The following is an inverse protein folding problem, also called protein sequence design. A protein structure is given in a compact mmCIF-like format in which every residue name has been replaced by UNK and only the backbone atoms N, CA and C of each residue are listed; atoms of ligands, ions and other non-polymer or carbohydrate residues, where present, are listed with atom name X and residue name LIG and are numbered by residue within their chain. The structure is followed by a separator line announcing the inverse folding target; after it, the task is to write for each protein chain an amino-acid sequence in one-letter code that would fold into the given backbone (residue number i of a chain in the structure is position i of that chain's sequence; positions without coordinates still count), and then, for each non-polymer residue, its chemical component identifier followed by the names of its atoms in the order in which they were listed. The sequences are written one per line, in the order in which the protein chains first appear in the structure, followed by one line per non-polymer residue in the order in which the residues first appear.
data_IF_222404095942
#
_entry.id   IF_222404095942
#
_cell.length_a   1.000
_cell.length_b   1.000
_cell.length_c   1.000
_cell.angle_alpha   90.00
_cell.angle_beta   90.00
_cell.angle_gamma   90.00
#
_symmetry.space_group_name_H-M   'P 1'
#
loop_
_entity.id
_entity.type
_entity.pdbx_description
1 polymer ?
#
# COMPACT_ATOMS: atom_id res chain seq x y z
N UNK A 1 11.99 -17.90 8.79
CA UNK A 1 11.33 -16.57 9.46
C UNK A 1 12.22 -15.42 8.74
N UNK A 2 13.40 -15.28 8.65
CA UNK A 2 13.75 -13.93 8.55
C UNK A 2 14.14 -13.76 6.85
N UNK A 3 14.18 -14.82 6.04
CA UNK A 3 14.23 -14.84 4.76
C UNK A 3 12.97 -14.35 3.81
N UNK A 4 12.01 -14.30 4.23
CA UNK A 4 10.78 -13.22 3.64
C UNK A 4 10.92 -11.98 3.27
N UNK A 5 11.27 -11.25 4.62
CA UNK A 5 11.30 -9.50 4.81
C UNK A 5 12.35 -8.99 4.28
N UNK A 6 13.57 -9.63 4.06
CA UNK A 6 14.12 -8.90 3.18
C UNK A 6 14.18 -8.64 1.21
N UNK A 7 13.20 -9.38 1.34
CA UNK A 7 12.30 -9.00 -0.60
C UNK A 7 11.22 -7.57 -0.20
N UNK A 8 10.77 -7.18 0.70
CA UNK A 8 10.02 -6.25 0.90
C UNK A 8 10.90 -4.61 0.96
N UNK A 9 12.22 -4.76 1.18
CA UNK A 9 12.68 -3.62 1.42
C UNK A 9 13.78 -3.60 -0.21
N UNK A 10 12.89 -4.16 -1.59
CA UNK A 10 13.76 -3.83 -2.59
C UNK A 10 12.80 -3.32 -3.63
N UNK A 11 11.61 -2.61 -2.87
CA UNK A 11 10.82 -1.68 -3.77
C UNK A 11 11.99 -0.23 -4.20
N UNK A 12 12.06 0.32 -4.45
CA UNK A 12 12.86 0.98 -5.13
C UNK A 12 11.69 1.56 -5.57
N UNK A 13 11.33 3.05 -5.87
CA UNK A 13 10.49 3.30 -6.90
C UNK A 13 10.98 3.94 -8.18
N UNK A 14 10.80 3.06 -8.81
CA UNK A 14 11.13 3.54 -10.30
C UNK A 14 10.47 5.17 -10.22
N UNK A 15 10.29 6.15 -9.94
CA UNK A 15 9.81 7.19 -10.67
C UNK A 15 10.79 8.42 -11.47
N UNK A 16 11.18 8.46 -12.89
CA UNK A 16 12.03 9.42 -13.71
C UNK A 16 11.35 10.48 -13.81
N UNK A 17 10.23 11.32 -13.01
CA UNK A 17 9.16 12.18 -13.37
C UNK A 17 9.91 13.24 -12.64
N UNK A 18 10.14 13.11 -11.04
CA UNK A 18 10.97 13.93 -10.17
C UNK A 18 12.22 14.79 -10.55
N UNK A 19 13.13 14.37 -11.34
CA UNK A 19 14.08 14.91 -11.85
C UNK A 19 14.29 16.40 -12.77
N UNK A 20 12.99 16.53 -13.40
CA UNK A 20 12.62 17.78 -14.24
C UNK A 20 12.39 18.89 -13.08
N UNK A 21 11.89 18.66 -12.24
CA UNK A 21 11.88 19.70 -11.15
C UNK A 21 13.03 20.01 -10.78
N UNK A 22 14.24 19.58 -10.20
CA UNK A 22 15.36 19.76 -10.04
C UNK A 22 15.88 21.05 -10.59
N UNK A 23 15.84 21.34 -11.80
CA UNK A 23 17.16 21.83 -12.67
C UNK A 23 16.24 23.71 -12.79
N UNK A 24 14.87 23.55 -12.57
CA UNK A 24 14.89 25.12 -12.54
C UNK A 24 15.32 25.67 -10.76
N UNK A 25 15.65 25.58 -9.91
CA UNK A 25 16.22 26.28 -8.92
C UNK A 25 17.44 26.26 -8.93
N UNK A 26 18.10 26.99 -9.55
CA UNK A 26 19.51 27.18 -9.47
C UNK A 26 20.02 28.42 -10.12
N UNK A 27 20.32 29.86 -9.33
CA UNK A 27 21.21 30.42 -9.30
C UNK A 27 20.70 31.79 -8.68
N UNK A 28 22.21 32.34 -7.94
CA UNK A 28 22.30 33.40 -7.23
C UNK A 28 21.57 33.72 -5.52
N UNK A 29 22.31 33.49 -4.37
CA UNK A 29 23.18 34.44 -3.80
C UNK A 29 24.09 33.87 -2.63
N UNK A 30 25.64 34.67 -2.59
CA UNK A 30 26.71 34.02 -1.86
C UNK A 30 26.44 35.48 -0.74
N UNK A 31 26.24 35.39 0.30
CA UNK A 31 26.81 36.72 1.87
C UNK A 31 27.38 35.60 2.87
N UNK A 32 28.19 35.78 3.30
CA UNK A 32 29.01 35.68 4.39
C UNK A 32 28.71 35.56 5.58
N UNK A 33 28.90 34.96 6.78
CA UNK A 33 28.96 35.15 8.04
C UNK A 33 28.04 34.17 9.29
N UNK A 34 28.90 33.76 10.38
CA UNK A 34 28.05 33.36 11.36
C UNK A 34 27.62 31.82 11.49
N UNK A 35 29.02 30.72 12.39
CA UNK A 35 28.72 29.37 12.97
C UNK A 35 27.63 29.43 13.37
N UNK A 36 26.25 29.12 13.12
CA UNK A 36 25.76 28.44 13.87
C UNK A 36 25.31 27.02 13.23
N UNK A 37 25.65 25.86 14.31
CA UNK A 37 25.74 24.73 13.99
C UNK A 37 24.10 24.71 13.54
N UNK A 38 23.37 23.84 12.63
CA UNK A 38 22.30 23.41 12.34
C UNK A 38 22.53 22.50 13.20
N UNK A 39 21.67 22.36 13.98
CA UNK A 39 21.08 20.49 14.83
C UNK A 39 19.95 20.21 13.22
N UNK A 40 20.86 19.46 12.89
CA UNK A 40 20.39 18.69 11.41
C UNK A 40 19.00 18.40 11.73
N UNK A 41 18.07 19.09 11.91
CA UNK A 41 16.25 18.73 11.63
C UNK A 41 16.46 17.70 10.57
N UNK A 42 16.45 16.43 10.37
CA UNK A 42 16.14 16.11 9.56
C UNK A 42 14.45 16.09 9.37
N UNK A 43 14.36 16.95 8.16
CA UNK A 43 12.94 17.01 8.21
C UNK A 43 12.28 15.56 7.87
N UNK A 44 11.34 15.15 8.46
CA UNK A 44 10.50 13.90 8.11
C UNK A 44 9.66 14.24 6.79
N UNK A 45 10.25 13.20 6.08
CA UNK A 45 8.88 12.75 4.72
C UNK A 45 8.08 12.82 4.60
N UNK A 46 6.69 13.98 4.54
CA UNK A 46 5.45 13.75 4.12
C UNK A 46 5.18 13.00 2.99
N UNK A 47 4.46 11.69 3.24
CA UNK A 47 3.83 11.47 2.40
C UNK A 47 2.68 10.88 2.36
N UNK A 48 1.66 11.78 1.98
CA UNK A 48 0.48 11.43 1.25
C UNK A 48 -0.03 10.28 1.09
N UNK A 49 -1.07 9.90 1.91
CA UNK A 49 -1.83 8.17 1.54
C UNK A 49 -3.02 8.90 2.22
N UNK A 50 -4.07 8.25 0.27
CA UNK A 50 -5.11 8.04 0.84
C UNK A 50 -6.00 6.45 1.35
N UNK A 51 -6.47 6.44 2.09
CA UNK A 51 -7.25 5.00 2.32
C UNK A 51 -9.05 5.12 2.94
N UNK A 52 -9.43 4.17 1.95
CA UNK A 52 -10.79 4.21 1.79
C UNK A 52 -11.26 3.32 2.02
N UNK A 53 -12.81 2.98 2.60
CA UNK A 53 -13.39 1.63 2.36
C UNK A 53 -14.80 1.75 1.82
N UNK A 54 -15.77 0.88 0.90
CA UNK A 54 -17.17 1.36 0.71
C UNK A 54 -17.81 1.08 2.23
N UNK A 55 -17.49 0.69 3.18
CA UNK A 55 -18.45 0.27 4.25
C UNK A 55 -17.80 1.43 5.31
N UNK A 56 -18.57 1.42 6.45
CA UNK A 56 -17.93 2.07 7.80
C UNK A 56 -17.08 1.25 8.76
N UNK A 57 -16.13 2.23 9.82
CA UNK A 57 -15.51 1.43 10.31
C UNK A 57 -15.57 -0.01 11.45
N UNK A 58 -17.21 0.74 11.81
CA UNK A 58 -17.76 -0.40 12.21
C UNK A 58 -17.91 -1.86 11.87
N UNK A 59 -17.92 -2.07 10.52
CA UNK A 59 -17.69 -3.41 10.08
C UNK A 59 -16.48 -3.97 10.57
N UNK A 60 -16.23 -5.23 10.97
CA UNK A 60 -14.59 -5.94 11.65
C UNK A 60 -13.77 -5.37 10.16
N UNK A 61 -14.07 -5.67 9.11
CA UNK A 61 -12.76 -5.71 7.78
C UNK A 61 -12.23 -4.51 7.91
N UNK A 62 -13.25 -3.35 7.80
CA UNK A 62 -12.66 -1.93 7.86
C UNK A 62 -11.84 -1.66 8.63
N UNK A 63 -12.83 -2.00 10.16
CA UNK A 63 -12.12 -1.05 11.72
C UNK A 63 -10.61 -2.08 11.97
N UNK A 64 -10.33 -3.39 11.01
CA UNK A 64 -8.88 -3.44 11.15
C UNK A 64 -8.16 -2.71 10.15
N UNK A 65 -8.77 -1.92 9.10
CA UNK A 65 -7.59 -1.28 8.54
C UNK A 65 -7.38 0.27 9.36
N UNK A 66 -8.47 0.89 9.69
CA UNK A 66 -8.03 1.79 10.87
C UNK A 66 -7.24 1.04 12.02
N UNK A 67 -7.24 0.34 12.88
CA UNK A 67 -6.64 -0.16 13.81
C UNK A 67 -5.58 -0.91 13.87
N UNK A 68 -5.18 -1.42 13.10
CA UNK A 68 -3.86 -2.57 12.30
C UNK A 68 -3.14 -1.67 11.14
N UNK A 69 -3.80 -0.87 10.47
CA UNK A 69 -2.67 -0.28 9.41
C UNK A 69 -2.56 1.58 9.47
N UNK A 70 -3.53 2.37 9.63
CA UNK A 70 -3.44 3.37 10.53
C UNK A 70 -2.68 3.82 11.22
N UNK A 71 -3.48 3.64 12.49
CA UNK A 71 -3.00 3.93 13.47
C UNK A 71 -1.51 3.77 14.10
N UNK A 72 -1.11 2.01 14.09
CA UNK A 72 0.47 2.27 14.06
C UNK A 72 1.18 2.61 12.95
N UNK A 73 0.91 2.51 12.02
CA UNK A 73 1.62 2.83 10.83
C UNK A 73 3.03 3.49 10.88
N UNK A 74 2.80 4.93 11.17
CA UNK A 74 3.90 6.30 11.95
C UNK A 74 4.43 5.61 13.17
N UNK A 75 4.12 5.23 13.99
CA UNK A 75 4.64 4.71 14.76
C UNK A 75 5.74 3.48 14.58
N UNK A 76 5.23 2.24 13.78
CA UNK A 76 6.36 1.47 13.39
C UNK A 76 7.24 1.73 12.36
N UNK A 77 6.95 3.11 11.61
CA UNK A 77 8.12 3.87 10.50
C UNK A 77 8.92 4.33 11.34
N UNK A 78 8.87 5.08 12.62
CA UNK A 78 9.54 5.41 13.66
C UNK A 78 10.48 4.79 14.08
N UNK A 79 10.03 3.45 14.46
CA UNK A 79 10.58 2.03 15.11
C UNK A 79 11.38 1.84 14.24
N UNK A 80 11.55 1.85 12.94
CA UNK A 80 12.11 1.13 12.18
C UNK A 80 13.41 2.05 11.33
N UNK A 81 13.39 3.65 11.83
CA UNK A 81 14.52 4.58 11.58
C UNK A 81 13.96 5.33 10.33
N UNK A 82 12.73 5.02 9.94
CA UNK A 82 11.95 5.86 8.53
C UNK A 82 12.31 7.65 8.39
N UNK A 83 12.60 8.07 7.57
CA UNK A 83 12.80 9.28 7.36
C UNK A 83 11.68 9.69 6.80
N UNK A 84 10.70 9.12 6.81
CA UNK A 84 9.40 8.90 6.29
C UNK A 84 8.21 8.94 7.48
N UNK A 85 7.06 9.59 7.00
CA UNK A 85 6.35 9.68 7.94
C UNK A 85 4.91 9.69 6.98
N UNK A 86 3.90 9.15 7.51
CA UNK A 86 2.59 8.78 6.62
C UNK A 86 1.51 10.20 6.99
N UNK A 87 1.37 10.79 6.27
CA UNK A 87 -0.27 11.51 6.40
C UNK A 87 -1.60 10.96 6.02
N UNK A 88 -2.07 10.57 6.77
CA UNK A 88 -3.19 9.63 6.30
C UNK A 88 -4.51 10.87 5.75
N UNK A 89 -4.94 10.85 5.08
CA UNK A 89 -6.83 10.96 4.42
C UNK A 89 -7.36 9.73 4.87
N UNK A 90 -8.25 9.96 5.77
CA UNK A 90 -9.12 8.62 5.38
C UNK A 90 -10.40 8.79 5.22
N UNK A 91 -11.54 7.76 4.24
CA UNK A 91 -12.67 8.03 4.00
C UNK A 91 -13.44 6.81 4.09
N UNK A 92 -13.72 6.73 4.57
CA UNK A 92 -14.60 5.12 4.94
C UNK A 92 -16.34 5.23 4.68
N UNK A 93 -17.20 4.52 4.60
CA UNK A 93 -18.41 4.75 4.94
C UNK A 93 -18.90 4.73 3.88
N UNK A 94 -17.92 4.48 2.33
CA UNK A 94 -18.44 4.41 0.66
C UNK A 94 -18.36 6.09 0.29
N UNK A 95 -17.78 7.13 1.02
CA UNK A 95 -17.72 8.59 0.52
C UNK A 95 -17.06 8.95 -0.74
N UNK A 96 -15.94 7.36 -0.99
CA UNK A 96 -15.82 7.72 -2.33
C UNK A 96 -15.89 6.87 -3.17
N UNK A 97 -16.43 5.93 -3.10
CA UNK A 97 -16.83 4.82 -4.13
C UNK A 97 -17.65 3.46 -3.60
N UNK A 98 -18.36 2.83 -4.21
CA UNK A 98 -19.36 2.10 -3.84
C UNK A 98 -18.64 0.38 -3.98
N UNK A 99 -19.19 -0.62 -2.86
CA UNK A 99 -18.44 -1.89 -2.78
C UNK A 99 -17.77 -2.91 -4.23
N UNK A 100 -18.61 -2.07 -5.47
CA UNK A 100 -18.03 -3.16 -6.86
C UNK A 100 -17.51 -2.34 -7.32
N UNK A 101 -16.63 -1.02 -6.54
CA UNK A 101 -15.74 -0.19 -7.30
C UNK A 101 -14.57 0.01 -7.12
N UNK A 102 -13.96 -1.06 -5.77
CA UNK A 102 -13.14 -0.50 -5.21
C UNK A 102 -11.64 -0.57 -5.50
N UNK A 103 -11.50 -1.58 -6.77
CA UNK A 103 -10.74 -2.63 -7.60
C UNK A 103 -10.38 -1.30 -8.33
N UNK A 104 -11.26 -0.70 -8.97
CA UNK A 104 -10.91 0.92 -9.86
C UNK A 104 -10.92 2.00 -9.12
N UNK A 105 -11.34 1.93 -7.95
CA UNK A 105 -10.65 3.26 -7.25
C UNK A 105 -9.32 3.60 -6.95
N UNK A 106 -8.88 2.01 -6.70
CA UNK A 106 -6.90 1.79 -6.37
C UNK A 106 -6.30 2.34 -7.55
N UNK A 107 -6.95 1.16 -8.81
CA UNK A 107 -6.49 1.77 -10.08
C UNK A 107 -6.44 2.56 -11.00
N UNK A 108 -7.44 3.62 -10.65
CA UNK A 108 -7.74 5.43 -11.14
C UNK A 108 -7.01 6.20 -10.47
N UNK A 109 -6.38 5.98 -9.00
CA UNK A 109 -5.75 6.34 -7.99
C UNK A 109 -6.65 7.76 -6.92
N UNK A 110 -8.23 6.81 -6.87
CA UNK A 110 -9.17 7.75 -6.82
C UNK A 110 -8.73 7.43 -4.95
N UNK A 111 -8.32 6.17 -4.49
CA UNK A 111 -7.60 5.97 -3.66
C UNK A 111 -6.64 5.55 -3.14
N UNK A 112 -5.47 5.19 -2.51
CA UNK A 112 -4.21 4.84 -2.69
C UNK A 112 -4.15 3.22 -2.13
N UNK A 113 -5.59 3.49 -1.15
CA UNK A 113 -5.50 1.86 -0.51
C UNK A 113 -6.88 1.63 -0.26
N UNK A 114 -7.56 0.26 0.07
CA UNK A 114 -8.59 0.17 0.30
C UNK A 114 -9.03 -1.69 0.31
N UNK A 115 -10.01 -1.84 1.27
CA UNK A 115 -10.71 -3.37 1.55
C UNK A 115 -11.52 -3.78 0.29
N UNK A 116 -10.75 -4.93 -0.72
CA UNK A 116 -11.02 -5.08 -1.79
C UNK A 116 -12.00 -6.32 -1.76
N UNK A 117 -13.43 -6.51 -1.29
CA UNK A 117 -14.27 -7.76 -1.77
C UNK A 117 -14.45 -8.21 -2.70
N UNK A 118 -13.59 -9.51 -3.20
CA UNK A 118 -13.36 -10.41 -4.38
C UNK A 118 -14.44 -10.99 -4.47
N UNK A 119 -15.74 -11.02 -3.22
CA UNK A 119 -17.33 -11.74 -3.84
C UNK A 119 -17.86 -10.53 -4.97
N UNK A 120 -17.77 -9.51 -4.35
CA UNK A 120 -18.60 -8.47 -5.30
C UNK A 120 -17.61 -8.16 -6.80
N UNK A 121 -16.31 -8.21 -7.04
CA UNK A 121 -15.85 -7.97 -8.10
C UNK A 121 -15.33 -9.91 -8.51
N UNK A 122 -16.23 -10.53 -8.75
CA UNK A 122 -15.86 -11.80 -9.31
C UNK A 122 -15.46 -12.10 -10.88
N UNK A 123 -16.02 -11.10 -11.72
CA UNK A 123 -15.13 -11.04 -13.29
C UNK A 123 -13.85 -10.24 -13.35
N UNK A 124 -13.74 -9.68 -12.09
CA UNK A 124 -12.43 -8.98 -12.01
C UNK A 124 -11.35 -9.42 -11.43
N UNK A 125 -11.63 -10.19 -10.37
CA UNK A 125 -10.64 -11.49 -9.43
C UNK A 125 -10.95 -12.78 -9.69
N UNK A 126 -11.48 -13.56 -10.52
CA UNK A 126 -11.78 -14.88 -10.43
C UNK A 126 -11.49 -16.05 -9.59
N UNK A 127 -10.22 -15.74 -9.68
CA UNK A 127 -8.91 -16.75 -9.10
C UNK A 127 -9.21 -15.94 -7.00
N UNK A 128 -9.67 -14.61 -6.79
CA UNK A 128 -9.27 -14.65 -5.66
C UNK A 128 -11.19 -15.43 -4.82
N UNK A 129 -11.82 -15.15 -5.47
CA UNK A 129 -13.16 -15.94 -5.44
C UNK A 129 -13.29 -17.39 -4.92
N UNK A 130 -12.38 -18.03 -5.25
CA UNK A 130 -12.11 -19.68 -4.66
C UNK A 130 -13.01 -20.08 -4.07
N UNK A 131 -13.21 -19.69 -2.73
CA UNK A 131 -13.94 -19.85 -1.25
C UNK A 131 -15.41 -19.60 -1.98
N UNK A 132 -15.93 -18.70 -2.59
CA UNK A 132 -17.56 -18.80 -2.87
C UNK A 132 -17.64 -19.74 -3.99
N UNK A 133 -16.83 -20.11 -4.99
CA UNK A 133 -17.23 -20.95 -6.33
C UNK A 133 -17.15 -22.72 -5.68
N UNK A 134 -16.70 -22.89 -4.00
CA UNK A 134 -16.54 -24.29 -3.73
C UNK A 134 -16.91 -23.52 -2.36
N UNK A 135 -18.22 -23.56 -1.59
CA UNK A 135 -19.08 -23.66 -0.45
C UNK A 135 -18.71 -25.30 0.38
N UNK A 136 -18.74 -25.18 1.46
CA UNK A 136 -18.49 -26.06 2.65
C UNK A 136 -17.21 -26.95 2.49
N UNK A 137 -16.40 -26.87 1.54
CA UNK A 137 -14.57 -27.74 1.57
C UNK A 137 -14.40 -27.41 2.81
N UNK A 138 -14.43 -26.52 4.14
CA UNK A 138 -14.02 -26.44 5.40
C UNK A 138 -14.82 -25.58 5.97
N UNK A 139 -14.93 -25.91 7.65
CA UNK A 139 -15.99 -24.69 8.08
C UNK A 139 -14.69 -24.22 9.41
N UNK A 140 -13.36 -24.49 9.37
CA UNK A 140 -12.70 -23.80 10.04
C UNK A 140 -12.08 -22.53 8.93
N UNK A 141 -12.08 -21.36 9.29
CA UNK A 141 -12.11 -20.30 8.81
C UNK A 141 -10.32 -19.44 8.71
N UNK A 142 -9.99 -20.41 9.78
CA UNK A 142 -8.33 -19.87 9.61
C UNK A 142 -7.61 -20.93 8.84
N UNK A 143 -8.18 -22.09 8.70
CA UNK A 143 -7.46 -22.73 7.78
C UNK A 143 -7.76 -22.33 6.44
N UNK A 144 -9.08 -22.06 6.20
CA UNK A 144 -9.00 -21.11 4.92
C UNK A 144 -8.49 -19.92 4.35
N UNK A 145 -8.03 -18.77 5.35
CA UNK A 145 -7.19 -17.88 5.26
C UNK A 145 -5.98 -18.26 4.83
N UNK A 146 -5.24 -19.43 5.82
CA UNK A 146 -3.72 -20.52 5.44
C UNK A 146 -3.49 -20.52 4.12
N UNK A 147 -4.49 -21.19 3.92
CA UNK A 147 -4.93 -22.21 2.49
C UNK A 147 -4.72 -21.29 1.14
N UNK A 148 -5.94 -19.82 1.76
CA UNK A 148 -5.47 -18.94 0.60
C UNK A 148 -4.46 -17.84 0.23
N UNK A 149 -3.77 -17.58 1.23
CA UNK A 149 -2.18 -17.59 1.42
C UNK A 149 -1.17 -18.07 0.73
N UNK A 150 -0.79 -19.07 1.05
CA UNK A 150 -0.67 -20.29 0.31
C UNK A 150 -0.61 -20.28 -1.01
N UNK A 151 -2.26 -20.31 -1.33
CA UNK A 151 -2.62 -20.44 -2.90
C UNK A 151 -1.94 -18.58 -3.59
N UNK A 152 -1.90 -17.89 -2.86
CA UNK A 152 -1.05 -16.33 -3.42
C UNK A 152 0.49 -16.30 -3.53
N UNK A 153 0.98 -17.25 -2.35
CA UNK A 153 2.05 -17.26 -2.67
C UNK A 153 2.64 -17.97 -3.73
N UNK A 154 2.27 -19.13 -4.02
CA UNK A 154 2.33 -20.65 -4.74
C UNK A 154 1.67 -20.29 -6.43
N UNK A 155 0.74 -19.73 -6.18
CA UNK A 155 0.45 -19.66 -7.83
C UNK A 155 0.10 -17.79 -8.58
N UNK A 156 1.67 -17.91 -9.29
CA UNK A 156 1.84 -16.84 -9.50
C UNK A 156 0.69 -15.73 -10.25
N UNK A 157 -0.75 -16.32 -11.16
CA UNK A 157 -1.74 -15.73 -11.93
C UNK A 157 -2.23 -15.41 -10.70
N UNK A 158 -1.99 -15.48 -9.68
CA UNK A 158 -3.15 -14.77 -8.69
C UNK A 158 -2.67 -13.46 -8.13
N UNK A 159 -1.50 -13.19 -8.70
CA UNK A 159 -0.61 -11.73 -8.54
C UNK A 159 -0.62 -10.99 -9.34
N UNK A 160 -1.23 -11.47 -10.94
CA UNK A 160 -0.60 -10.75 -12.17
C UNK A 160 -1.87 -9.65 -12.34
N UNK A 161 -3.25 -9.79 -12.03
CA UNK A 161 -4.45 -8.49 -12.17
C UNK A 161 -4.02 -7.86 -10.85
N UNK A 162 -3.39 -7.84 -9.81
CA UNK A 162 -2.82 -6.33 -9.38
C UNK A 162 -1.57 -6.11 -10.17
N UNK A 163 -1.82 -5.04 -11.13
CA UNK A 163 -0.51 -4.55 -11.63
C UNK A 163 0.58 -4.72 -11.21
N UNK A 164 1.95 -4.86 -12.28
CA UNK A 164 2.99 -5.21 -12.43
C UNK A 164 3.75 -4.29 -11.28
N UNK A 165 3.63 -4.34 -9.90
CA UNK A 165 4.89 -3.86 -8.75
C UNK A 165 5.49 -4.85 -8.36
N UNK A 166 5.01 -5.91 -8.81
CA UNK A 166 6.73 -6.79 -8.63
C UNK A 166 7.55 -7.26 -9.57
N UNK A 167 6.79 -7.38 -11.10
CA UNK A 167 7.60 -7.97 -12.36
C UNK A 167 8.27 -6.68 -12.69
N UNK A 168 7.73 -5.30 -12.71
CA UNK A 168 8.73 -4.85 -13.52
C UNK A 168 10.14 -4.21 -12.81
N UNK A 169 10.53 -4.63 -11.29
CA UNK A 169 11.50 -4.05 -10.62
C UNK A 169 12.56 -5.64 -11.07
N UNK A 170 11.79 -6.75 -11.58
CA UNK A 170 12.81 -7.51 -11.62
C UNK A 170 13.30 -7.83 -12.59
N UNK A 171 13.28 -7.09 -13.83
CA UNK A 171 13.78 -7.28 -15.38
C UNK A 171 15.25 -6.31 -15.43
N UNK A 172 15.40 -5.21 -14.38
CA UNK A 172 16.41 -4.77 -14.10
C UNK A 172 17.30 -5.02 -13.76
N UNK A 173 17.38 -6.21 -12.98
CA UNK A 173 18.80 -7.13 -12.27
C UNK A 173 18.82 -7.89 -13.34
N UNK A 174 19.31 -8.26 -14.87
CA UNK A 174 19.79 -8.81 -15.44
C UNK A 174 20.38 -8.04 -16.20
#
# INVERSE_FOLDING_TARGET
MVRAWLRFLAFRPCRPEMEKKMKYVGNATKILGLLIFPALATAQEMVPITISASHPTAVPWVGALQTFVVEPSNARLEEMGSDYRIEWTEAFGGSLYDFNETLEAVETGLTDMGWVGALWEGSKMPLQNVMFSTPFVTSDPVLAVEVLNEMNATIPARNTRSGPATTSCSSALR
#
